data_IF_718615375333
#
_entry.id   IF_718615375333
#
_cell.length_a   1.000
_cell.length_b   1.000
_cell.length_c   1.000
_cell.angle_alpha   90.00
_cell.angle_beta   90.00
_cell.angle_gamma   90.00
#
_symmetry.space_group_name_H-M   'P 1'
#
loop_
_entity.id
_entity.type
_entity.pdbx_description
1 polymer ?
#
# COMPACT_ATOMS: atom_id res chain seq x y z
N UNK A 1 -19.72 48.20 -9.78
CA UNK A 1 -20.37 46.94 -10.18
C UNK A 1 -20.74 46.39 -8.77
N UNK A 2 -21.52 45.77 -7.98
CA UNK A 2 -21.81 45.05 -7.07
C UNK A 2 -21.97 43.28 -7.29
N UNK A 3 -21.05 42.47 -6.67
CA UNK A 3 -21.51 41.25 -7.00
C UNK A 3 -22.88 39.87 -6.69
N UNK A 4 -23.43 39.65 -7.53
CA UNK A 4 -24.94 39.08 -7.15
C UNK A 4 -24.86 38.53 -5.71
N UNK A 5 -26.13 38.73 -5.31
CA UNK A 5 -26.14 37.97 -4.13
C UNK A 5 -26.40 36.76 -4.27
N UNK A 6 -26.03 35.80 -3.46
CA UNK A 6 -25.97 34.28 -3.13
C UNK A 6 -27.70 34.03 -3.25
N UNK A 7 -27.76 32.79 -3.98
CA UNK A 7 -29.11 32.47 -4.21
C UNK A 7 -29.28 31.43 -2.61
N UNK A 8 -30.59 31.55 -1.81
CA UNK A 8 -30.42 30.98 -0.76
C UNK A 8 -30.53 29.28 -1.08
N UNK A 9 -29.90 28.35 -0.44
CA UNK A 9 -30.43 27.18 -0.16
C UNK A 9 -29.86 26.29 -0.61
N UNK A 10 -29.48 25.68 -1.26
CA UNK A 10 -29.51 23.76 -2.02
C UNK A 10 -28.88 23.45 -0.31
N UNK A 11 -29.88 22.55 0.16
CA UNK A 11 -29.53 22.11 1.65
C UNK A 11 -28.60 20.66 1.59
N UNK A 12 -27.65 20.98 1.63
CA UNK A 12 -26.08 19.98 1.69
C UNK A 12 -26.35 19.28 2.94
N UNK A 13 -27.72 18.68 3.66
CA UNK A 13 -27.38 17.63 4.58
C UNK A 13 -26.16 16.95 4.45
N UNK A 14 -25.39 17.14 4.83
CA UNK A 14 -24.24 15.93 5.25
C UNK A 14 -22.71 16.40 5.66
N UNK A 15 -22.58 17.60 4.67
CA UNK A 15 -21.00 17.38 5.43
C UNK A 15 -20.55 18.16 6.45
N UNK A 16 -21.44 18.58 7.05
CA UNK A 16 -21.68 19.64 8.31
C UNK A 16 -20.69 18.30 9.76
N UNK A 17 -21.60 17.71 10.00
CA UNK A 17 -21.32 16.27 10.12
C UNK A 17 -20.01 15.61 10.23
N UNK A 18 -19.29 15.20 9.13
CA UNK A 18 -18.15 14.93 8.99
C UNK A 18 -17.02 16.10 9.00
N UNK A 19 -16.98 17.26 9.01
CA UNK A 19 -16.23 17.99 9.41
C UNK A 19 -16.00 18.17 10.92
N UNK A 20 -17.33 17.87 11.89
CA UNK A 20 -17.07 18.22 13.38
C UNK A 20 -16.44 16.81 14.12
N UNK A 21 -16.72 15.11 12.98
CA UNK A 21 -15.91 14.36 14.31
C UNK A 21 -14.31 14.33 13.60
N UNK A 22 -13.60 15.25 13.12
CA UNK A 22 -12.34 14.89 12.74
C UNK A 22 -11.28 15.20 13.91
N UNK A 23 -11.76 15.46 14.74
CA UNK A 23 -10.91 15.52 16.17
C UNK A 23 -10.96 14.63 17.29
N UNK A 24 -11.87 13.29 17.47
CA UNK A 24 -12.43 12.59 18.31
C UNK A 24 -12.84 11.02 18.41
N UNK A 25 -12.50 10.91 17.09
CA UNK A 25 -12.47 9.36 16.77
C UNK A 25 -10.74 8.67 16.04
N UNK A 26 -10.09 8.28 17.07
CA UNK A 26 -8.87 8.13 16.20
C UNK A 26 -8.78 6.83 15.90
N UNK A 27 -9.40 6.90 14.93
CA UNK A 27 -9.78 5.61 13.76
C UNK A 27 -10.18 6.19 12.65
N UNK A 28 -9.12 6.99 11.68
CA UNK A 28 -8.88 7.00 10.64
C UNK A 28 -7.95 5.80 9.67
N UNK A 29 -8.38 5.07 8.85
CA UNK A 29 -7.40 4.26 8.33
C UNK A 29 -6.59 4.44 7.20
N UNK A 30 -6.35 6.06 6.70
CA UNK A 30 -5.58 6.36 5.79
C UNK A 30 -5.38 7.85 5.95
N UNK A 31 -4.18 8.15 6.58
CA UNK A 31 -3.76 9.55 7.20
C UNK A 31 -2.80 10.48 5.53
N UNK A 32 -2.31 9.23 4.82
CA UNK A 32 -1.08 9.73 4.07
C UNK A 32 -1.29 10.84 3.28
N UNK A 33 -2.24 11.78 2.90
CA UNK A 33 -2.52 12.83 2.41
C UNK A 33 -2.37 13.92 3.42
N UNK A 34 -2.73 13.55 4.19
CA UNK A 34 -2.81 14.93 5.17
C UNK A 34 -1.31 14.73 5.94
N UNK A 35 -0.86 13.92 6.39
CA UNK A 35 0.49 14.01 6.34
C UNK A 35 1.94 14.31 5.52
N UNK A 36 1.31 13.90 3.90
CA UNK A 36 2.00 14.57 2.93
C UNK A 36 1.79 16.11 3.02
N UNK A 37 0.16 16.67 3.45
CA UNK A 37 0.45 17.94 2.86
C UNK A 37 1.00 18.68 4.44
N UNK A 38 0.86 18.33 5.58
CA UNK A 38 1.21 18.85 6.63
C UNK A 38 2.75 18.44 7.15
N UNK A 39 3.33 17.75 6.37
CA UNK A 39 4.66 17.67 5.93
C UNK A 39 5.74 18.53 4.71
N UNK A 40 4.78 18.63 3.90
CA UNK A 40 4.88 19.78 2.43
C UNK A 40 4.79 21.22 3.56
N UNK A 41 3.19 21.70 4.01
CA UNK A 41 3.77 23.03 5.03
C UNK A 41 4.77 23.13 5.82
N UNK A 42 5.02 22.12 6.24
CA UNK A 42 6.53 22.69 7.48
C UNK A 42 7.84 22.09 7.09
N UNK A 43 7.78 22.19 5.17
CA UNK A 43 8.93 22.51 4.73
C UNK A 43 9.42 23.39 4.29
N UNK A 44 10.94 23.74 4.70
CA UNK A 44 11.74 24.95 3.57
C UNK A 44 11.13 24.60 2.07
N UNK A 45 10.63 23.66 1.46
CA UNK A 45 10.52 24.11 0.08
C UNK A 45 9.50 24.23 -0.44
N UNK A 46 8.26 24.49 0.37
CA UNK A 46 6.95 25.09 0.44
C UNK A 46 6.89 26.65 -0.24
N UNK A 47 6.59 27.24 -1.24
CA UNK A 47 6.16 28.53 -1.87
C UNK A 47 4.29 28.84 -1.83
N UNK A 48 4.35 30.27 -1.22
CA UNK A 48 2.96 30.72 -1.46
C UNK A 48 3.00 31.55 -3.15
N UNK A 49 3.96 31.40 -4.08
CA UNK A 49 3.85 32.75 -5.06
C UNK A 49 4.15 31.48 -6.09
N UNK A 50 3.23 31.43 -7.25
CA UNK A 50 2.95 29.99 -8.28
C UNK A 50 3.94 30.68 -8.76
N UNK A 51 4.70 31.88 -9.71
CA UNK A 51 5.56 31.35 -10.39
C UNK A 51 7.34 31.66 -9.80
N UNK A 52 7.10 31.09 -8.68
CA UNK A 52 8.82 30.39 -7.80
C UNK A 52 8.02 29.26 -8.06
N UNK A 53 7.09 28.50 -7.96
CA UNK A 53 7.56 26.76 -8.03
C UNK A 53 7.61 26.40 -9.10
N UNK A 54 8.48 25.32 -8.88
CA UNK A 54 9.10 24.00 -9.53
C UNK A 54 7.90 23.25 -9.81
N UNK A 55 7.14 23.01 -8.80
CA UNK A 55 6.00 22.32 -8.76
C UNK A 55 4.44 22.23 -7.71
N UNK A 56 3.54 21.99 -8.48
CA UNK A 56 2.26 21.93 -7.81
C UNK A 56 1.72 20.35 -7.06
N UNK A 57 1.60 20.80 -5.83
CA UNK A 57 1.41 19.85 -5.47
C UNK A 57 -0.36 19.76 -5.38
N UNK A 58 -1.18 18.65 -5.72
CA UNK A 58 -2.81 18.50 -6.07
C UNK A 58 -3.37 17.87 -4.83
N UNK A 59 -3.86 18.69 -3.63
CA UNK A 59 -4.22 17.67 -2.47
C UNK A 59 -5.54 17.47 -3.00
N UNK A 60 -5.92 15.93 -3.69
CA UNK A 60 -6.91 14.94 -3.38
C UNK A 60 -7.38 14.17 -2.24
N UNK A 61 -7.82 14.79 -1.47
CA UNK A 61 -8.02 14.42 -0.30
C UNK A 61 -9.07 12.84 -0.18
N UNK A 62 -8.77 12.01 -0.73
CA UNK A 62 -9.37 10.97 -0.92
C UNK A 62 -9.20 9.68 0.27
N UNK A 63 -10.57 9.75 0.18
CA UNK A 63 -10.82 8.95 1.42
C UNK A 63 -11.37 7.35 1.41
N UNK A 64 -11.34 6.57 0.21
CA UNK A 64 -12.33 5.43 0.20
C UNK A 64 -11.86 4.38 0.07
N UNK A 65 -11.31 3.42 0.66
CA UNK A 65 -10.75 2.52 0.99
C UNK A 65 -9.83 1.84 -0.57
N UNK A 66 -10.10 0.71 -0.76
CA UNK A 66 -9.18 -0.01 -2.59
C UNK A 66 -9.96 0.35 -3.29
N UNK A 67 -11.00 0.99 -3.77
CA UNK A 67 -11.35 1.76 -4.37
C UNK A 67 -12.29 2.65 -5.09
N UNK A 68 -11.59 3.35 -4.26
CA UNK A 68 -12.52 4.98 -4.18
C UNK A 68 -13.25 5.44 -5.41
N UNK A 69 -14.06 6.17 -5.23
CA UNK A 69 -14.56 7.53 -6.28
C UNK A 69 -13.27 7.65 -6.96
N UNK A 70 -12.80 7.55 -8.01
CA UNK A 70 -11.83 8.41 -9.24
C UNK A 70 -12.96 9.81 -9.23
N UNK A 71 -13.53 10.19 -9.33
CA UNK A 71 -14.69 11.41 -9.17
C UNK A 71 -13.90 12.61 -8.67
N UNK A 72 -12.75 12.46 -7.84
CA UNK A 72 -12.56 13.28 -7.09
C UNK A 72 -11.18 14.08 -7.55
N UNK A 73 -10.40 13.13 -8.41
CA UNK A 73 -9.47 13.29 -9.03
C UNK A 73 -10.03 14.27 -10.55
N UNK A 74 -10.87 13.02 -11.10
CA UNK A 74 -11.30 14.15 -11.94
C UNK A 74 -11.67 15.43 -12.14
N UNK A 75 -12.55 15.82 -10.92
CA UNK A 75 -13.38 17.45 -10.43
C UNK A 75 -11.91 17.72 -10.37
N UNK A 76 -10.78 17.58 -9.56
CA UNK A 76 -9.71 18.61 -9.00
C UNK A 76 -8.89 18.63 -10.63
N UNK A 77 -9.04 17.66 -11.29
CA UNK A 77 -7.93 18.02 -12.99
C UNK A 77 -8.48 18.95 -13.70
N UNK A 78 -9.82 18.69 -13.60
CA UNK A 78 -11.24 19.66 -14.38
C UNK A 78 -10.66 21.47 -13.94
N UNK A 79 -11.07 21.08 -12.75
CA UNK A 79 -10.85 22.51 -11.29
C UNK A 79 -9.30 23.33 -12.28
N UNK A 80 -8.51 22.45 -11.73
CA UNK A 80 -7.51 22.83 -12.15
C UNK A 80 -6.97 23.45 -13.32
N UNK A 81 -6.97 22.80 -14.31
CA UNK A 81 -7.19 22.86 -15.94
C UNK A 81 -7.81 24.12 -16.14
N UNK A 82 -8.99 24.44 -16.19
CA UNK A 82 -9.96 25.36 -16.41
C UNK A 82 -9.67 26.94 -15.42
N UNK A 83 -9.18 26.76 -14.49
CA UNK A 83 -9.02 27.91 -13.65
C UNK A 83 -7.80 28.38 -13.75
N UNK A 84 -6.76 27.69 -13.48
CA UNK A 84 -5.27 28.02 -13.73
C UNK A 84 -4.30 28.07 -14.59
N UNK A 85 -3.79 29.20 -14.94
CA UNK A 85 -2.94 29.17 -16.28
C UNK A 85 -1.93 28.33 -16.29
N UNK A 86 -1.32 27.44 -15.21
CA UNK A 86 -0.15 26.89 -14.73
C UNK A 86 -0.14 25.26 -15.20
N UNK A 87 -1.32 24.81 -15.58
CA UNK A 87 -1.97 23.58 -15.74
C UNK A 87 -1.13 23.30 -16.88
N UNK A 88 -1.41 24.32 -18.41
CA UNK A 88 -1.48 24.46 -19.59
C UNK A 88 0.01 25.12 -19.76
N UNK A 89 0.88 25.60 -19.24
CA UNK A 89 2.75 25.19 -19.55
C UNK A 89 2.97 24.41 -19.19
N UNK A 90 2.92 23.33 -18.57
CA UNK A 90 3.34 21.96 -18.82
C UNK A 90 3.04 21.12 -19.17
N UNK A 91 1.53 20.91 -19.66
CA UNK A 91 0.28 20.08 -19.61
C UNK A 91 0.42 18.87 -18.21
N UNK A 92 0.81 19.49 -17.06
CA UNK A 92 0.52 19.15 -15.46
C UNK A 92 1.69 18.20 -15.53
N UNK A 93 2.62 18.41 -16.24
CA UNK A 93 3.99 17.86 -15.79
C UNK A 93 4.99 18.46 -14.40
N UNK A 94 4.47 19.26 -14.25
CA UNK A 94 4.93 19.83 -13.19
C UNK A 94 3.55 19.62 -12.34
N UNK A 95 3.21 18.95 -12.15
CA UNK A 95 1.95 18.77 -11.11
C UNK A 95 2.31 17.73 -10.27
N UNK A 96 2.21 17.01 -8.85
CA UNK A 96 2.64 16.03 -8.18
C UNK A 96 1.29 15.70 -7.72
N UNK A 97 0.71 14.63 -7.91
CA UNK A 97 -0.82 14.11 -7.50
C UNK A 97 0.34 13.15 -6.33
N UNK A 98 -1.09 12.49 -5.43
CA UNK A 98 -1.06 11.66 -4.06
C UNK A 98 -2.32 10.85 -4.10
N UNK A 99 -1.63 9.56 -4.68
CA UNK A 99 -3.06 8.70 -4.76
C UNK A 99 -3.02 7.19 -3.93
N UNK A 100 -3.25 7.43 -2.94
CA UNK A 100 -3.30 6.32 -1.72
C UNK A 100 -4.12 5.15 -1.73
N UNK A 101 -4.62 5.30 -3.16
CA UNK A 101 -5.70 3.89 -3.03
C UNK A 101 -4.97 2.77 -3.39
N UNK A 102 -5.86 1.26 -2.90
CA UNK A 102 -4.91 0.22 -3.42
C UNK A 102 -4.84 -0.29 -4.71
N UNK A 103 -5.41 0.41 -5.90
CA UNK A 103 -5.50 0.26 -6.97
C UNK A 103 -4.54 1.70 -7.56
N UNK A 104 -4.10 2.44 -7.17
CA UNK A 104 -3.26 3.69 -7.59
C UNK A 104 -4.11 3.99 -8.87
N UNK A 105 -3.10 4.32 -10.35
CA UNK A 105 -3.89 4.82 -11.14
C UNK A 105 -4.44 3.76 -12.05
N UNK A 106 -4.52 2.91 -11.46
CA UNK A 106 -5.33 1.58 -12.54
C UNK A 106 -6.93 1.56 -13.13
N UNK A 107 -6.91 1.55 -13.92
CA UNK A 107 -8.25 2.00 -15.15
C UNK A 107 -9.49 0.66 -14.29
N UNK A 108 -10.50 1.17 -14.46
CA UNK A 108 -11.41 0.02 -13.98
C UNK A 108 -12.38 0.90 -14.99
N UNK A 109 -13.87 0.26 -14.55
CA UNK A 109 -15.12 0.83 -15.36
C UNK A 109 -15.39 1.87 -14.88
N UNK A 110 -14.97 3.07 -14.62
CA UNK A 110 -14.99 4.61 -14.49
C UNK A 110 -13.82 5.50 -14.83
N UNK A 111 -12.96 4.58 -15.37
CA UNK A 111 -12.49 4.91 -16.24
C UNK A 111 -10.52 5.20 -16.23
N UNK A 112 -9.97 5.67 -16.56
CA UNK A 112 -8.06 5.88 -15.98
C UNK A 112 -7.93 6.66 -15.44
N UNK A 113 -7.18 6.87 -14.19
CA UNK A 113 -6.71 7.75 -14.17
C UNK A 113 -4.93 8.22 -14.66
N UNK A 114 -4.30 7.31 -15.25
CA UNK A 114 -3.67 7.70 -16.12
C UNK A 114 -3.87 8.54 -17.23
N UNK A 115 -5.32 8.46 -17.73
CA UNK A 115 -5.61 9.83 -18.99
C UNK A 115 -5.59 11.15 -18.43
N UNK A 116 -5.40 11.09 -17.11
CA UNK A 116 -5.88 12.67 -16.49
C UNK A 116 -4.20 13.33 -15.83
N UNK A 117 -3.52 12.01 -15.59
CA UNK A 117 -1.80 12.25 -15.01
C UNK A 117 -0.75 11.79 -15.24
N UNK A 118 -1.08 11.14 -16.84
CA UNK A 118 -0.15 10.30 -17.47
C UNK A 118 1.36 11.20 -17.67
N UNK A 119 0.93 13.02 -17.71
CA UNK A 119 2.33 13.40 -18.04
C UNK A 119 2.82 13.95 -16.05
N UNK A 120 1.88 13.95 -15.43
CA UNK A 120 1.86 14.00 -14.07
C UNK A 120 3.03 13.52 -12.85
N UNK A 121 4.19 14.15 -11.87
CA UNK A 121 4.19 12.64 -11.31
C UNK A 121 3.22 12.60 -9.97
N UNK A 122 3.11 10.81 -10.36
CA UNK A 122 2.04 10.23 -9.42
C UNK A 122 3.01 9.57 -8.09
N UNK A 123 2.97 10.38 -7.00
CA UNK A 123 3.32 9.32 -5.73
C UNK A 123 1.94 8.22 -5.01
N UNK A 124 2.39 6.74 -5.02
CA UNK A 124 0.88 6.12 -5.06
C UNK A 124 1.59 5.03 -3.83
N UNK A 125 0.80 4.37 -3.52
CA UNK A 125 1.20 3.04 -2.42
C UNK A 125 0.96 2.07 -3.28
N UNK A 126 0.69 1.67 -4.72
CA UNK A 126 0.38 0.50 -5.38
C UNK A 126 1.58 0.56 -6.66
N UNK A 127 2.26 -0.31 -6.35
CA UNK A 127 3.43 -0.24 -7.33
C UNK A 127 3.30 -1.70 -8.34
N UNK A 128 2.03 -2.27 -8.76
CA UNK A 128 1.72 -3.05 -9.56
C UNK A 128 1.38 -2.67 -11.19
N UNK A 129 2.05 -2.78 -12.00
CA UNK A 129 2.27 -2.45 -13.30
C UNK A 129 1.19 -3.18 -14.27
N UNK A 130 0.24 -4.54 -13.45
CA UNK A 130 -0.78 -5.04 -14.15
C UNK A 130 -1.68 -4.07 -13.47
N UNK A 131 -3.38 -4.15 -13.72
CA UNK A 131 -4.30 -4.50 -12.83
C UNK A 131 -5.12 -5.18 -12.31
N UNK A 132 -5.15 -5.33 -11.17
CA UNK A 132 -5.93 -6.69 -10.28
C UNK A 132 -6.31 -7.91 -11.07
N UNK A 133 -6.56 -8.18 -12.19
CA UNK A 133 -6.90 -8.94 -12.93
C UNK A 133 -5.89 -9.36 -13.44
N UNK A 134 -4.55 -9.34 -13.54
CA UNK A 134 -3.01 -9.51 -13.97
C UNK A 134 -2.82 -9.58 -15.39
N UNK A 135 -4.12 -8.76 -16.23
CA UNK A 135 -3.96 -8.29 -17.54
C UNK A 135 -2.27 -7.37 -17.52
N UNK A 136 -1.82 -7.56 -18.88
CA UNK A 136 -0.48 -6.43 -18.83
C UNK A 136 -0.77 -5.10 -19.39
N UNK A 137 -2.13 -5.08 -20.13
CA UNK A 137 -3.14 -4.45 -20.94
C UNK A 137 -3.11 -2.91 -20.26
N UNK A 138 -3.64 -2.85 -18.92
CA UNK A 138 -3.39 -1.32 -18.16
C UNK A 138 -2.35 -1.26 -17.31
N UNK A 139 -1.74 -0.24 -17.57
CA UNK A 139 -0.80 -0.02 -16.78
C UNK A 139 -1.28 1.24 -15.68
N UNK A 140 -0.85 0.85 -13.97
CA UNK A 140 -1.47 1.28 -13.22
C UNK A 140 -0.18 2.21 -12.53
N UNK A 141 0.93 2.18 -13.10
CA UNK A 141 2.26 2.63 -12.59
C UNK A 141 3.13 2.81 -13.72
N UNK A 142 3.54 4.19 -14.09
CA UNK A 142 4.67 4.47 -15.20
C UNK A 142 6.11 4.62 -14.57
N UNK A 143 7.02 3.37 -14.61
CA UNK A 143 8.11 3.44 -13.89
C UNK A 143 9.35 4.59 -14.57
N UNK A 144 10.13 4.84 -13.75
CA UNK A 144 10.84 6.15 -13.81
C UNK A 144 10.29 7.60 -13.87
N UNK A 145 8.88 7.44 -13.68
CA UNK A 145 7.90 8.78 -13.29
C UNK A 145 7.46 8.70 -12.17
N UNK A 146 6.53 7.73 -11.84
CA UNK A 146 5.73 7.40 -10.65
C UNK A 146 6.84 7.78 -9.33
N UNK A 147 6.47 7.80 -8.34
CA UNK A 147 7.23 6.75 -7.37
C UNK A 147 6.44 6.15 -6.15
N UNK A 148 6.33 4.78 -6.27
CA UNK A 148 5.56 4.32 -4.95
C UNK A 148 5.98 4.60 -3.84
N UNK A 149 5.39 4.73 -2.52
CA UNK A 149 5.63 5.43 -1.33
C UNK A 149 4.71 4.65 -0.16
N UNK A 150 5.47 4.06 1.19
CA UNK A 150 5.03 3.30 2.11
C UNK A 150 3.43 3.56 2.38
N UNK A 151 2.43 3.30 2.87
CA UNK A 151 0.99 3.48 3.42
C UNK A 151 1.93 4.36 4.89
N UNK A 152 1.18 5.28 5.16
CA UNK A 152 1.07 5.73 6.63
C UNK A 152 1.02 5.01 7.98
N UNK A 153 2.53 4.84 8.21
CA UNK A 153 2.12 3.55 9.97
C UNK A 153 1.80 4.34 10.86
N UNK A 154 1.35 4.00 11.71
CA UNK A 154 0.53 4.81 13.03
C UNK A 154 2.06 4.69 14.03
N UNK A 155 1.82 6.06 14.79
CA UNK A 155 3.28 6.15 15.50
C UNK A 155 3.89 5.42 16.40
N UNK A 156 2.72 4.27 17.23
CA UNK A 156 2.74 3.45 18.20
C UNK A 156 3.67 2.26 18.01
N UNK A 157 3.37 1.85 16.14
CA UNK A 157 4.25 0.83 15.39
C UNK A 157 5.52 1.74 15.10
N UNK A 158 5.75 3.04 14.73
CA UNK A 158 7.05 3.54 14.52
C UNK A 158 8.03 3.36 16.03
N UNK A 159 7.36 3.54 17.19
CA UNK A 159 7.95 3.67 18.38
C UNK A 159 8.40 2.57 19.13
N UNK A 160 7.93 1.12 18.31
CA UNK A 160 8.31 -0.20 18.23
C UNK A 160 9.42 -0.80 17.68
N UNK A 161 9.89 0.06 16.87
CA UNK A 161 11.45 -0.09 15.88
C UNK A 161 12.61 -0.02 16.74
N UNK A 162 13.03 -0.84 16.63
CA UNK A 162 14.12 -1.11 17.15
C UNK A 162 15.47 0.05 16.52
N UNK A 163 15.41 0.48 15.62
CA UNK A 163 16.12 1.83 15.28
C UNK A 163 15.27 3.24 15.70
N UNK A 164 14.78 3.30 16.16
CA UNK A 164 14.18 4.51 16.87
C UNK A 164 14.45 4.83 18.42
N UNK A 165 15.09 3.64 19.15
CA UNK A 165 15.67 3.46 20.36
C UNK A 165 16.71 3.55 19.95
N UNK A 166 16.96 4.86 20.03
CA UNK A 166 18.34 5.69 19.65
C UNK A 166 19.74 5.67 20.66
N UNK A 167 20.05 4.12 20.85
CA UNK A 167 21.59 4.21 21.36
C UNK A 167 21.39 2.74 21.86
N UNK A 168 21.58 2.55 20.57
CA UNK A 168 21.98 0.45 20.43
C UNK A 168 23.63 0.91 19.23
N UNK A 169 24.51 0.62 20.23
CA UNK A 169 25.83 0.67 19.58
C UNK A 169 26.14 -0.62 19.06
N UNK A 170 26.45 -0.22 17.67
CA UNK A 170 26.48 -1.59 16.86
C UNK A 170 26.49 -3.51 17.49
N UNK A 171 27.61 -3.59 18.85
CA UNK A 171 27.45 -4.45 19.32
C UNK A 171 25.98 -4.60 19.98
N UNK A 172 24.91 -3.55 20.33
CA UNK A 172 23.68 -3.86 20.89
C UNK A 172 22.76 -4.41 19.65
N UNK A 173 23.19 -3.58 18.62
CA UNK A 173 22.40 -4.02 17.02
C UNK A 173 22.95 -5.68 16.94
N UNK A 174 24.08 -6.07 16.71
CA UNK A 174 24.02 -7.43 17.22
C UNK A 174 23.99 -8.15 17.39
N UNK A 175 23.98 -8.15 19.10
CA UNK A 175 23.29 -8.71 20.12
C UNK A 175 21.36 -9.07 19.81
N UNK A 176 20.93 -8.00 19.39
CA UNK A 176 19.30 -8.10 18.90
C UNK A 176 19.04 -9.17 17.85
N UNK A 177 20.19 -9.13 16.85
CA UNK A 177 20.16 -10.04 15.94
C UNK A 177 20.52 -11.52 15.97
N UNK A 178 21.22 -11.55 17.30
CA UNK A 178 21.68 -13.56 18.00
C UNK A 178 20.89 -13.59 19.02
N UNK A 179 19.79 -13.01 18.96
CA UNK A 179 18.83 -13.36 20.28
C UNK A 179 17.30 -13.83 19.23
N UNK A 180 17.42 -13.50 18.62
CA UNK A 180 15.71 -14.03 17.54
C UNK A 180 15.90 -15.51 17.41
N UNK A 181 14.73 -15.91 18.02
CA UNK A 181 14.00 -17.34 18.11
C UNK A 181 14.05 -18.07 16.63
N UNK A 182 13.10 -16.83 15.96
CA UNK A 182 12.51 -17.57 14.68
C UNK A 182 13.20 -16.99 13.66
N UNK A 183 13.14 -17.73 12.79
CA UNK A 183 14.20 -17.77 11.38
C UNK A 183 13.32 -17.45 10.11
N UNK A 184 11.85 -18.15 10.01
CA UNK A 184 10.92 -16.91 9.13
C UNK A 184 9.74 -16.83 9.82
N UNK A 185 9.30 -15.95 9.88
CA UNK A 185 7.80 -15.41 9.96
C UNK A 185 6.91 -15.06 8.33
N UNK A 186 5.84 -15.73 8.95
CA UNK A 186 4.67 -15.34 7.94
C UNK A 186 3.45 -15.04 8.75
N UNK A 187 2.63 -14.07 9.06
CA UNK A 187 0.99 -14.40 9.22
C UNK A 187 0.33 -13.71 8.24
N UNK A 188 -0.70 -14.66 7.87
CA UNK A 188 -1.36 -13.59 6.95
C UNK A 188 -2.63 -15.07 6.43
N UNK A 189 -3.84 -14.38 5.54
CA UNK A 189 -4.23 -15.24 4.45
C UNK A 189 -3.44 -15.68 3.66
N UNK A 190 -3.70 -17.05 3.21
CA UNK A 190 -2.94 -17.91 2.04
C UNK A 190 -3.98 -17.56 0.89
N UNK A 191 -5.33 -17.64 1.04
CA UNK A 191 -5.99 -17.68 -0.29
C UNK A 191 -7.09 -16.62 0.13
N UNK A 192 -7.74 -16.05 -1.62
CA UNK A 192 -8.97 -15.26 -0.99
C UNK A 192 -10.04 -16.46 -1.16
N UNK A 193 -11.69 -16.10 -0.51
CA UNK A 193 -11.78 -14.45 0.25
C UNK A 193 -10.68 -15.05 1.56
N UNK A 194 -10.66 -13.61 1.88
CA UNK A 194 -9.57 -14.15 3.38
C UNK A 194 -10.40 -13.48 4.25
N UNK A 195 -11.53 -13.16 4.81
CA UNK A 195 -12.47 -13.62 5.52
C UNK A 195 -12.80 -15.15 6.05
N UNK A 196 -12.84 -15.86 4.83
CA UNK A 196 -13.40 -17.64 4.60
C UNK A 196 -12.80 -18.02 5.39
N UNK A 197 -12.86 -18.52 6.53
CA UNK A 197 -11.92 -19.59 7.06
C UNK A 197 -12.34 -20.92 7.02
N UNK A 198 -11.52 -21.87 7.19
CA UNK A 198 -11.73 -23.15 6.63
C UNK A 198 -11.00 -24.39 7.67
N UNK A 199 -11.24 -25.19 8.24
CA UNK A 199 -10.76 -25.88 9.41
C UNK A 199 -9.90 -27.23 8.92
N UNK A 200 -10.51 -27.71 7.55
CA UNK A 200 -9.43 -29.19 6.99
C UNK A 200 -8.85 -28.80 5.84
N UNK A 201 -7.64 -29.75 5.65
CA UNK A 201 -7.05 -29.46 4.45
C UNK A 201 -7.50 -29.46 3.56
N UNK A 202 -8.27 -30.14 2.94
CA UNK A 202 -8.92 -30.49 1.57
C UNK A 202 -9.88 -29.49 1.51
N UNK A 203 -10.61 -28.38 2.22
CA UNK A 203 -11.07 -27.32 2.41
C UNK A 203 -10.69 -26.12 2.10
N UNK A 204 -8.88 -25.97 2.65
CA UNK A 204 -8.11 -25.31 2.68
C UNK A 204 -7.56 -25.74 0.71
N UNK A 205 -7.02 -26.76 0.66
CA UNK A 205 -6.68 -27.00 -0.76
C UNK A 205 -8.05 -26.12 -2.00
N UNK A 206 -8.84 -26.68 -1.72
CA UNK A 206 -9.81 -26.34 -2.22
C UNK A 206 -10.62 -24.48 -2.73
N UNK A 207 -10.53 -23.82 -1.70
CA UNK A 207 -9.99 -22.20 -1.60
C UNK A 207 -9.04 -22.50 -2.36
N UNK A 208 -7.57 -22.25 -1.88
CA UNK A 208 -6.34 -22.46 -2.73
C UNK A 208 -6.80 -22.66 -4.11
N UNK A 209 -7.59 -23.55 -4.95
CA UNK A 209 -7.35 -23.85 -6.01
C UNK A 209 -8.17 -23.39 -6.84
N UNK A 210 -9.12 -22.09 -6.44
CA UNK A 210 -10.01 -21.30 -7.09
C UNK A 210 -9.45 -20.05 -7.43
N UNK A 211 -9.20 -19.93 -8.85
CA UNK A 211 -9.21 -18.11 -8.79
C UNK A 211 -10.54 -17.54 -8.81
N UNK A 212 -10.38 -16.62 -8.08
CA UNK A 212 -11.54 -15.57 -8.14
C UNK A 212 -12.17 -15.29 -8.92
N UNK A 213 -13.18 -15.27 -9.63
CA UNK A 213 -14.46 -14.87 -10.53
C UNK A 213 -14.85 -13.70 -10.35
N UNK A 214 -14.21 -13.26 -9.93
CA UNK A 214 -14.70 -11.69 -9.79
C UNK A 214 -16.42 -11.50 -9.75
N UNK A 215 -17.00 -12.23 -9.06
CA UNK A 215 -18.92 -11.96 -9.22
C UNK A 215 -19.38 -10.90 -9.46
N UNK A 216 -19.73 -10.30 -10.77
CA UNK A 216 -19.72 -9.19 -11.32
C UNK A 216 -18.99 -9.12 -12.72
N UNK A 217 -18.96 -7.01 -13.13
CA UNK A 217 -18.62 -7.15 -14.19
C UNK A 217 -16.80 -7.06 -14.32
N UNK A 218 -16.42 -7.82 -13.40
CA UNK A 218 -14.60 -8.25 -12.88
C UNK A 218 -14.25 -9.61 -13.19
N UNK A 219 -12.99 -9.99 -13.65
CA UNK A 219 -12.18 -10.64 -14.28
C UNK A 219 -11.88 -11.18 -13.30
N UNK A 220 -11.44 -12.86 -13.67
CA UNK A 220 -10.48 -13.67 -12.50
C UNK A 220 -9.07 -13.22 -11.99
N UNK A 221 -8.84 -12.77 -11.14
CA UNK A 221 -7.55 -13.65 -10.68
C UNK A 221 -7.32 -14.68 -10.16
N UNK A 222 -6.25 -15.17 -11.12
CA UNK A 222 -5.67 -16.36 -11.26
C UNK A 222 -4.82 -16.63 -9.45
N UNK A 223 -5.46 -17.15 -8.62
CA UNK A 223 -4.72 -17.68 -7.23
C UNK A 223 -4.41 -16.46 -6.84
N UNK A 224 -4.86 -16.37 -5.74
CA UNK A 224 -4.17 -15.34 -4.47
C UNK A 224 -2.64 -15.12 -4.28
N UNK A 225 -2.12 -13.73 -4.26
CA UNK A 225 -0.84 -13.87 -4.49
C UNK A 225 0.07 -14.99 -5.25
N UNK A 226 0.00 -15.19 -6.38
CA UNK A 226 -0.19 -16.35 -7.29
C UNK A 226 -0.18 -17.66 -6.79
N UNK A 227 -0.84 -17.92 -5.83
CA UNK A 227 -0.86 -19.10 -5.08
C UNK A 227 0.56 -19.51 -4.05
N UNK A 228 1.69 -18.64 -4.06
CA UNK A 228 2.77 -18.46 -3.63
C UNK A 228 2.54 -18.49 -2.16
N UNK A 229 1.66 -17.78 -1.44
CA UNK A 229 1.42 -18.02 0.17
C UNK A 229 1.17 -19.23 0.41
N UNK A 230 0.03 -19.97 0.21
CA UNK A 230 -0.47 -21.60 -0.04
C UNK A 230 1.24 -22.11 -0.40
N UNK A 231 1.51 -22.38 -1.31
CA UNK A 231 2.19 -23.43 -1.69
C UNK A 231 3.92 -23.35 -0.85
N UNK A 232 4.17 -21.81 -0.50
CA UNK A 232 5.34 -21.78 0.94
C UNK A 232 4.95 -22.39 1.96
N UNK A 233 3.30 -21.78 2.75
CA UNK A 233 3.14 -22.36 3.79
C UNK A 233 3.17 -23.78 3.53
N UNK A 234 2.45 -24.67 2.80
CA UNK A 234 2.18 -25.97 2.30
C UNK A 234 2.83 -26.93 2.27
N UNK A 235 4.35 -26.46 1.97
CA UNK A 235 5.80 -27.18 2.10
C UNK A 235 6.67 -26.83 2.59
N UNK A 236 6.55 -25.56 3.84
CA UNK A 236 7.42 -25.59 5.14
C UNK A 236 6.85 -25.05 6.35
N UNK A 237 5.50 -25.49 6.52
CA UNK A 237 5.23 -25.33 7.62
C UNK A 237 5.89 -26.22 8.68
N UNK A 238 6.02 -26.70 8.48
CA UNK A 238 6.85 -28.08 9.36
C UNK A 238 7.86 -28.00 10.24
N UNK A 239 8.89 -26.71 9.33
CA UNK A 239 10.39 -26.93 9.20
C UNK A 239 10.33 -26.31 10.65
N UNK A 240 11.85 -26.62 11.06
CA UNK A 240 11.62 -26.03 12.38
C UNK A 240 12.38 -24.89 12.11
N UNK A 241 12.19 -23.95 13.23
CA UNK A 241 12.82 -22.16 13.33
C UNK A 241 11.45 -21.50 12.28
N UNK A 242 10.64 -22.11 11.62
CA UNK A 242 9.37 -21.42 10.99
C UNK A 242 8.35 -21.24 11.44
N UNK A 243 7.71 -19.95 11.52
CA UNK A 243 6.33 -19.51 12.35
C UNK A 243 5.57 -19.50 10.98
N UNK A 244 4.83 -19.94 10.62
CA UNK A 244 3.96 -19.60 9.57
C UNK A 244 2.34 -20.35 9.35
N UNK A 245 1.78 -19.04 10.04
CA UNK A 245 0.68 -18.64 10.83
C UNK A 245 -0.39 -18.27 9.73
N UNK A 246 -1.22 -19.24 9.26
CA UNK A 246 -2.16 -18.81 7.93
C UNK A 246 -3.46 -18.52 8.76
N UNK A 247 -4.00 -17.27 8.70
CA UNK A 247 -5.57 -16.97 9.57
C UNK A 247 -6.05 -17.03 8.54
N UNK A 248 -6.57 -17.75 7.49
CA UNK A 248 -7.86 -18.39 7.18
C UNK A 248 -7.88 -20.01 7.50
N UNK A 249 -6.39 -20.69 7.73
CA UNK A 249 -6.55 -21.48 8.45
C UNK A 249 -6.68 -21.94 10.35
N UNK A 250 -8.02 -21.17 10.97
CA UNK A 250 -7.39 -21.78 12.43
C UNK A 250 -6.87 -22.75 12.77
N UNK A 251 -7.20 -23.73 12.62
CA UNK A 251 -5.76 -24.78 13.01
C UNK A 251 -4.41 -24.66 12.84
N UNK A 252 -4.01 -24.07 12.42
CA UNK A 252 -2.69 -23.37 12.15
C UNK A 252 -2.24 -22.44 13.11
N UNK A 253 -2.99 -21.53 14.20
CA UNK A 253 -3.17 -20.47 14.75
C UNK A 253 -2.86 -21.11 16.50
N UNK A 254 -1.83 -20.41 17.17
CA UNK A 254 -1.59 -21.08 18.69
C UNK A 254 -3.05 -20.64 19.48
N UNK A 255 -3.60 -21.29 20.15
CA UNK A 255 -4.76 -21.11 21.18
C UNK A 255 -4.35 -20.32 22.39
N UNK A 256 -5.15 -18.91 22.49
CA UNK A 256 -6.17 -18.98 21.90
C UNK A 256 -5.72 -18.05 20.59
N UNK A 257 -6.31 -17.75 19.60
CA UNK A 257 -5.89 -16.56 18.19
C UNK A 257 -5.67 -15.27 18.67
N UNK A 258 -6.73 -14.75 19.00
CA UNK A 258 -6.61 -13.72 19.87
C UNK A 258 -5.13 -12.83 20.21
N UNK A 259 -4.56 -13.74 20.80
CA UNK A 259 -3.45 -13.30 22.06
C UNK A 259 -1.99 -13.50 21.42
N UNK A 260 -2.20 -13.30 19.38
CA UNK A 260 -0.65 -13.13 19.32
C UNK A 260 -0.54 -11.95 18.55
N UNK A 261 0.66 -10.87 19.25
CA UNK A 261 0.95 -9.85 19.17
C UNK A 261 2.32 -10.07 17.95
N UNK A 262 1.68 -9.39 17.19
CA UNK A 262 2.36 -9.72 15.23
C UNK A 262 3.40 -8.79 15.41
N UNK A 263 3.90 -7.64 16.11
CA UNK A 263 4.87 -6.87 15.76
C UNK A 263 5.85 -7.24 16.91
N UNK A 264 5.24 -8.41 17.35
CA UNK A 264 6.48 -8.90 18.65
C UNK A 264 7.46 -9.95 17.78
N UNK A 265 5.97 -10.88 17.17
CA UNK A 265 6.54 -11.81 16.46
C UNK A 265 7.30 -11.54 14.93
N UNK A 266 7.87 -10.23 14.77
CA UNK A 266 8.27 -9.73 13.53
C UNK A 266 9.49 -9.00 14.24
N UNK A 267 9.60 -8.88 15.58
CA UNK A 267 10.87 -8.61 15.90
C UNK A 267 11.50 -9.73 16.60
N UNK A 268 10.84 -10.83 16.52
CA UNK A 268 11.59 -12.08 17.37
C UNK A 268 12.43 -13.20 16.47
N UNK A 269 11.84 -12.61 14.75
CA UNK A 269 12.06 -13.30 13.39
C UNK A 269 13.14 -12.71 12.41
N UNK A 270 14.14 -13.25 12.46
CA UNK A 270 15.32 -12.56 11.42
C UNK A 270 14.83 -12.46 9.82
N UNK A 271 14.44 -13.48 9.47
CA UNK A 271 13.45 -13.22 8.19
C UNK A 271 11.78 -13.01 7.88
N UNK A 272 11.33 -12.24 7.49
CA UNK A 272 9.68 -12.21 7.04
C UNK A 272 9.60 -12.05 6.04
N UNK A 273 8.60 -13.51 5.93
CA UNK A 273 8.17 -13.44 4.02
C UNK A 273 7.20 -12.24 3.73
N UNK A 274 7.57 -11.86 2.92
CA UNK A 274 6.75 -10.47 1.91
C UNK A 274 6.19 -10.85 0.56
N UNK A 275 5.82 -11.99 0.45
CA UNK A 275 5.38 -12.36 -1.02
C UNK A 275 4.19 -11.17 -1.57
N UNK A 276 4.58 -10.66 -2.92
CA UNK A 276 3.70 -9.18 -3.49
C UNK A 276 2.66 -10.20 -4.01
N UNK A 277 1.86 -9.63 -4.08
CA UNK A 277 0.71 -9.95 -4.72
C UNK A 277 0.62 -8.77 -6.12
N UNK A 278 -0.49 -8.89 -6.47
CA UNK A 278 -0.58 -7.64 -7.58
C UNK A 278 -0.15 -6.39 -7.48
N UNK A 279 0.00 -5.99 -6.10
CA UNK A 279 0.18 -4.87 -5.70
C UNK A 279 0.43 -4.55 -4.52
N UNK A 280 0.16 -4.87 -3.43
CA UNK A 280 -0.14 -4.56 -2.30
C UNK A 280 1.27 -4.97 -1.30
N UNK A 281 2.10 -4.13 -0.73
CA UNK A 281 3.23 -4.27 -0.01
C UNK A 281 3.27 -3.66 1.27
N UNK A 282 2.45 -3.41 2.09
CA UNK A 282 2.95 -2.87 3.26
C UNK A 282 3.98 -3.99 4.45
N UNK A 283 3.98 -5.38 3.78
CA UNK A 283 4.47 -6.16 4.78
C UNK A 283 5.51 -5.92 4.49
N UNK A 284 6.46 -5.71 3.78
CA UNK A 284 8.21 -5.42 3.66
C UNK A 284 8.31 -3.85 4.15
N UNK A 285 7.48 -3.06 4.34
CA UNK A 285 7.59 -1.87 4.88
C UNK A 285 7.50 -2.21 6.34
N UNK A 286 6.55 -2.86 6.86
CA UNK A 286 6.47 -3.32 8.22
C UNK A 286 7.47 -4.26 8.72
N UNK A 287 7.79 -5.08 7.91
CA UNK A 287 8.84 -5.71 8.28
C UNK A 287 10.42 -4.89 8.38
N UNK A 288 10.72 -4.13 7.67
CA UNK A 288 12.11 -3.23 7.79
C UNK A 288 11.65 -2.45 9.48
N UNK A 289 10.57 -1.73 9.14
CA UNK A 289 10.62 -1.22 10.34
C UNK A 289 10.92 -1.49 11.48
N UNK A 290 10.16 -3.05 11.94
CA UNK A 290 10.42 -3.61 13.05
C UNK A 290 11.62 -4.22 12.98
N UNK A 291 12.86 -4.22 12.34
CA UNK A 291 13.97 -4.77 12.19
C UNK A 291 14.19 -6.48 11.30
N UNK A 292 13.23 -6.66 11.31
CA UNK A 292 13.13 -8.42 10.32
C UNK A 292 13.33 -8.18 9.17
N UNK A 293 14.41 -8.55 8.70
CA UNK A 293 14.56 -8.21 7.01
C UNK A 293 13.86 -9.21 5.97
N UNK A 294 13.13 -8.33 5.51
CA UNK A 294 12.19 -9.15 4.28
C UNK A 294 12.77 -10.32 3.09
N UNK A 295 11.78 -11.14 3.16
CA UNK A 295 11.99 -12.06 1.81
C UNK A 295 10.83 -11.83 0.99
N UNK A 296 11.44 -10.81 -0.23
CA UNK A 296 10.70 -10.58 -1.06
C UNK A 296 10.39 -11.53 -2.17
N UNK A 297 9.15 -12.46 -2.44
CA UNK A 297 8.56 -12.79 -3.66
C UNK A 297 7.80 -12.15 -4.60
N UNK A 298 8.54 -11.55 -5.60
CA UNK A 298 7.92 -10.38 -6.08
C UNK A 298 7.17 -11.31 -7.81
N UNK A 299 7.57 -12.51 -8.47
CA UNK A 299 7.33 -13.13 -9.69
C UNK A 299 6.57 -14.39 -9.66
N UNK A 300 5.71 -14.61 -10.68
CA UNK A 300 5.48 -15.93 -10.88
C UNK A 300 6.25 -16.73 -12.07
N UNK A 301 6.72 -15.75 -13.15
CA UNK A 301 7.23 -16.27 -13.78
C UNK A 301 7.42 -15.51 -15.52
N UNK A 302 5.40 -14.96 -15.46
CA UNK A 302 4.95 -14.66 -16.27
C UNK A 302 4.70 -13.29 -16.38
N UNK A 303 4.37 -12.71 -14.89
CA UNK A 303 4.00 -11.02 -14.71
C UNK A 303 5.11 -10.48 -14.51
N UNK A 304 5.00 -8.97 -15.04
CA UNK A 304 5.80 -8.13 -14.93
C UNK A 304 6.20 -7.48 -13.18
N UNK A 305 7.31 -7.31 -12.19
CA UNK A 305 7.36 -6.96 -10.96
C UNK A 305 6.60 -5.75 -10.53
N UNK A 306 6.36 -5.65 -9.07
CA UNK A 306 5.50 -5.42 -8.52
C UNK A 306 6.61 -4.28 -7.65
N UNK A 307 6.62 -3.05 -8.14
CA UNK A 307 7.54 -1.98 -7.83
C UNK A 307 7.19 -1.99 -6.20
N UNK A 308 8.70 -1.66 -5.33
CA UNK A 308 8.20 -1.61 -3.99
C UNK A 308 8.68 0.02 -3.67
N UNK A 309 8.23 0.58 -2.37
CA UNK A 309 8.76 1.48 -1.81
C UNK A 309 9.72 2.00 -2.09
N UNK A 310 10.14 3.47 -2.72
CA UNK A 310 10.81 4.09 -3.01
C UNK A 310 12.46 3.65 -3.87
N UNK A 311 11.70 2.26 -4.52
CA UNK A 311 12.03 1.27 -5.71
C UNK A 311 12.94 2.42 -6.53
N UNK A 312 14.59 2.15 -7.04
CA UNK A 312 14.73 3.35 -7.74
C UNK A 312 16.20 3.41 -7.32
N UNK A 313 15.97 4.73 -7.68
CA UNK A 313 17.47 5.22 -6.99
C UNK A 313 17.43 5.78 -5.58
N UNK A 314 16.31 5.78 -4.89
CA UNK A 314 16.41 6.15 -4.01
C UNK A 314 16.19 5.11 -2.99
N UNK A 315 15.77 3.93 -3.25
CA UNK A 315 16.11 2.46 -2.64
C UNK A 315 16.70 1.39 -3.30
N UNK A 316 17.77 0.92 -2.97
CA UNK A 316 18.24 -0.60 -3.53
C UNK A 316 17.55 -1.13 -2.39
N UNK A 317 16.51 -1.98 -2.68
CA UNK A 317 16.01 -3.42 -2.12
C UNK A 317 16.94 -4.64 -2.44
N UNK A 318 17.57 -4.96 -3.44
CA UNK A 318 18.68 -5.72 -3.45
C UNK A 318 19.59 -5.84 -2.53
N UNK A 319 19.65 -4.72 -1.74
CA UNK A 319 20.56 -4.98 -0.39
C UNK A 319 19.70 -4.84 1.11
N UNK A 320 18.66 -4.54 0.54
CA UNK A 320 17.94 -4.52 1.86
C UNK A 320 16.67 -5.60 2.14
N UNK A 321 16.78 -6.44 0.87
CA UNK A 321 15.73 -7.71 1.22
C UNK A 321 16.84 -8.77 0.55
N UNK A 322 16.07 -10.26 0.40
CA UNK A 322 15.85 -11.09 0.02
C UNK A 322 15.43 -11.48 -0.82
N UNK A 323 15.80 -11.50 -2.22
CA UNK A 323 14.90 -11.42 -3.43
C UNK A 323 14.49 -13.18 -3.54
N UNK A 324 13.65 -14.00 -3.53
CA UNK A 324 13.22 -15.40 -3.94
C UNK A 324 12.34 -15.40 -5.14
N UNK A 325 13.47 -16.21 -5.94
CA UNK A 325 12.38 -16.65 -7.01
C UNK A 325 11.24 -18.02 -6.89
N UNK A 326 10.32 -17.98 -7.47
CA UNK A 326 9.61 -18.95 -7.42
C UNK A 326 10.04 -20.21 -8.75
N UNK A 327 10.80 -21.20 -8.53
CA UNK A 327 11.09 -21.80 -10.03
C UNK A 327 9.63 -23.14 -9.71
#
# INVERSE_FOLDING_TARGET
MRLPQASPAFRMKGWKQAYVSWREDGNFPYRASQLMLEGLLDSDHATTEAEEADYFFVPTWEWVGAWGSKEIFYRAHRYIYTTFPFWNRSAGADHVWLVSRDAGTCSDQYGSLLEVMGASLVLTHWGGVTGLDGELGERCFLSGQDIVIPGAVRPYKILQSPFLQMSLSASAAHTLSWGRRTQLFFMGALCWRTTQKVNTMEKLQQKCSRSWDGGGAQRPVAKYAFGLRFTIWKLHRHEVGFRLLATDFPPSLPKPARSIDVNAEIRNAKYCLCPSGTGWGMRAVHAILLGCVPVVVQHDGINSRVAQPFEGDLLRWEVTAVNAHAQ
#
